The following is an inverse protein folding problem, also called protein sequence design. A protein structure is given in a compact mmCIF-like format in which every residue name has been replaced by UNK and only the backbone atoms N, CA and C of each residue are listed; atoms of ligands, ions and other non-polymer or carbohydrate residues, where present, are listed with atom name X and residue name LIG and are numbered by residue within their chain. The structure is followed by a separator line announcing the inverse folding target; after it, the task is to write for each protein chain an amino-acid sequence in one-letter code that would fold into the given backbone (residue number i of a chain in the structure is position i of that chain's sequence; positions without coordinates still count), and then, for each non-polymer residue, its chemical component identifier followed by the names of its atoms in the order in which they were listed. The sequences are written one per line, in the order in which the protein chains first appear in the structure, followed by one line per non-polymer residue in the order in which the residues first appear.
data_IF_055518515710
#
_entry.id   IF_055518515710
#
_cell.length_a   1.000
_cell.length_b   1.000
_cell.length_c   1.000
_cell.angle_alpha   90.00
_cell.angle_beta   90.00
_cell.angle_gamma   90.00
#
_symmetry.space_group_name_H-M   'P 1'
#
loop_
_entity.id
_entity.type
_entity.pdbx_description
1 polymer ?
#
# COMPACT_ATOMS: atom_id res chain seq x y z
N UNK A 1 -27.26 7.39 12.82
CA UNK A 1 -26.66 6.24 11.91
C UNK A 1 -25.75 5.75 13.44
N UNK A 2 -26.30 5.01 13.49
CA UNK A 2 -25.74 3.75 14.89
C UNK A 2 -24.23 2.96 14.00
N UNK A 3 -23.37 3.21 13.85
CA UNK A 3 -22.45 2.60 13.73
C UNK A 3 -20.60 3.26 14.27
N UNK A 4 -20.69 3.33 15.24
CA UNK A 4 -19.62 3.80 15.89
C UNK A 4 -18.97 2.56 16.50
N UNK A 5 -17.73 2.10 16.10
CA UNK A 5 -16.94 1.06 16.94
C UNK A 5 -16.39 1.58 18.05
N UNK A 6 -16.40 0.74 19.32
CA UNK A 6 -15.17 0.82 20.16
C UNK A 6 -13.79 0.68 19.96
N UNK A 7 -13.34 2.28 19.80
CA UNK A 7 -11.63 2.59 19.60
C UNK A 7 -10.91 1.86 20.52
N UNK A 8 -11.14 1.66 22.47
CA UNK A 8 -10.34 1.03 22.86
C UNK A 8 -10.36 -0.36 22.38
N UNK A 9 -11.23 -1.01 22.38
CA UNK A 9 -11.49 -2.88 21.94
C UNK A 9 -10.87 -3.11 20.78
N UNK A 10 -11.07 -1.97 19.76
CA UNK A 10 -10.30 -2.26 18.47
C UNK A 10 -8.77 -2.45 18.72
N UNK A 11 -8.48 -1.33 19.73
CA UNK A 11 -6.89 -1.04 20.05
C UNK A 11 -6.64 -2.37 20.91
N UNK A 12 -7.12 -2.66 21.62
CA UNK A 12 -6.96 -3.95 22.21
C UNK A 12 -6.78 -5.55 21.33
N UNK A 13 -7.69 -5.62 21.03
CA UNK A 13 -7.70 -6.62 19.57
C UNK A 13 -6.99 -6.47 18.88
N UNK A 14 -5.94 -5.32 18.30
CA UNK A 14 -5.08 -5.65 17.29
C UNK A 14 -3.71 -6.03 18.95
N UNK A 15 -3.95 -5.29 19.41
CA UNK A 15 -2.24 -5.04 20.04
C UNK A 15 -2.26 -6.85 20.44
N UNK A 16 -3.47 -7.58 21.11
CA UNK A 16 -3.61 -8.83 21.15
C UNK A 16 -3.31 -10.14 19.64
N UNK A 17 -3.55 -9.69 18.61
CA UNK A 17 -3.46 -10.43 17.44
C UNK A 17 -1.56 -9.91 17.14
N UNK A 18 -1.42 -8.55 17.59
CA UNK A 18 -0.25 -8.51 16.95
C UNK A 18 1.26 -9.15 17.98
N UNK A 19 1.03 -9.52 19.10
CA UNK A 19 1.31 -10.33 20.25
C UNK A 19 1.37 -12.17 19.89
N UNK A 20 0.39 -12.57 19.22
CA UNK A 20 0.07 -13.61 18.92
C UNK A 20 1.16 -14.12 18.26
N UNK A 21 2.14 -15.12 18.28
CA UNK A 21 2.76 -16.14 17.45
C UNK A 21 2.52 -16.96 16.29
N UNK A 22 1.42 -17.46 16.28
CA UNK A 22 0.56 -17.95 15.34
C UNK A 22 0.05 -16.79 14.55
N UNK A 23 -0.36 -15.60 14.18
CA UNK A 23 -0.83 -14.64 13.40
C UNK A 23 0.31 -14.24 12.65
N UNK A 24 1.59 -14.19 13.18
CA UNK A 24 2.50 -13.96 12.05
C UNK A 24 3.11 -15.28 11.00
N UNK A 25 2.36 -16.27 11.01
CA UNK A 25 2.89 -17.39 10.36
C UNK A 25 1.85 -17.48 9.14
N UNK A 26 0.22 -16.87 9.22
CA UNK A 26 -0.37 -16.73 7.92
C UNK A 26 0.01 -16.09 6.88
N UNK A 27 1.19 -16.29 6.27
CA UNK A 27 1.14 -15.68 4.70
C UNK A 27 0.07 -16.20 3.86
N UNK A 28 -0.46 -14.89 3.60
CA UNK A 28 -1.63 -15.16 2.39
C UNK A 28 -1.43 -15.66 1.76
N UNK A 29 -2.03 -16.79 1.66
CA UNK A 29 -1.86 -18.14 0.10
C UNK A 29 -1.69 -17.16 -0.93
N UNK A 30 -0.89 -16.44 -1.65
CA UNK A 30 -0.80 -16.07 -2.63
C UNK A 30 -0.99 -17.11 -3.88
N UNK A 31 -2.60 -16.61 -4.03
CA UNK A 31 -3.15 -16.70 -5.81
C UNK A 31 -2.43 -15.83 -6.93
N UNK A 32 -1.42 -17.17 -7.41
CA UNK A 32 -0.38 -16.07 -8.87
C UNK A 32 -0.99 -15.61 -9.26
N UNK A 33 -1.80 -14.53 -9.51
CA UNK A 33 -2.31 -13.92 -10.76
C UNK A 33 -0.88 -13.64 -11.33
N UNK A 34 -1.15 -14.27 -12.54
CA UNK A 34 0.08 -14.05 -13.50
C UNK A 34 0.08 -12.88 -13.94
N UNK A 35 -0.47 -11.49 -13.55
CA UNK A 35 -0.52 -10.08 -13.83
C UNK A 35 -0.11 -9.50 -13.06
N UNK A 36 0.25 -9.81 -11.92
CA UNK A 36 0.63 -8.47 -10.57
C UNK A 36 2.27 -8.62 -10.50
N UNK A 37 2.90 -7.64 -10.70
CA UNK A 37 4.39 -7.71 -10.73
C UNK A 37 4.40 -7.48 -8.77
N UNK A 38 3.25 -7.50 -8.18
CA UNK A 38 3.09 -6.68 -6.69
C UNK A 38 1.80 -7.74 -5.90
N UNK A 39 2.19 -9.00 -5.38
CA UNK A 39 0.69 -9.32 -4.51
C UNK A 39 0.16 -8.59 -3.90
N UNK A 40 -1.10 -7.59 -3.66
CA UNK A 40 -1.77 -7.43 -3.18
C UNK A 40 -1.74 -8.26 -1.22
N UNK A 41 -0.19 -8.21 -0.75
CA UNK A 41 -0.39 -9.10 0.60
C UNK A 41 -0.97 -8.28 1.59
N UNK A 42 -1.21 -7.61 1.94
CA UNK A 42 -1.85 -6.22 2.65
C UNK A 42 -2.95 -5.21 1.43
N UNK A 43 -4.28 -5.16 2.21
CA UNK A 43 -5.25 -3.80 1.61
C UNK A 43 -4.83 -2.46 2.09
N UNK A 44 -3.61 -1.96 2.98
CA UNK A 44 -2.99 -0.73 2.56
C UNK A 44 -2.15 -0.15 1.53
N UNK A 45 -2.84 -0.11 0.66
CA UNK A 45 -2.60 0.35 -0.22
C UNK A 45 -2.80 2.19 -0.76
N UNK A 46 -3.07 2.88 0.78
CA UNK A 46 -2.60 4.18 0.67
C UNK A 46 -1.34 4.76 -0.07
N UNK A 47 -0.41 4.13 0.73
CA UNK A 47 0.65 4.86 0.51
C UNK A 47 2.00 4.19 -0.12
N UNK A 48 2.77 4.51 -1.02
CA UNK A 48 4.51 3.48 -1.39
C UNK A 48 5.42 4.00 -0.71
N UNK A 49 6.41 3.89 -0.07
CA UNK A 49 7.15 4.36 0.77
C UNK A 49 8.00 3.37 0.49
N UNK A 50 10.05 3.90 0.59
CA UNK A 50 10.96 3.06 0.48
C UNK A 50 11.89 3.75 1.73
N UNK A 51 11.95 3.12 2.50
CA UNK A 51 12.79 3.20 3.63
C UNK A 51 14.29 2.60 3.64
N UNK A 52 15.34 3.08 3.68
CA UNK A 52 16.18 3.11 3.68
C UNK A 52 16.73 2.10 5.01
N UNK A 53 17.54 0.91 4.29
CA UNK A 53 17.43 -0.25 5.10
C UNK A 53 17.84 -1.88 4.07
N UNK A 54 18.36 -3.04 4.72
CA UNK A 54 18.08 -3.93 3.47
C UNK A 54 17.00 -4.84 3.71
N UNK A 55 17.04 -5.74 2.76
CA UNK A 55 15.36 -6.59 2.33
C UNK A 55 16.14 -7.83 3.08
N UNK A 56 15.17 -8.75 3.18
CA UNK A 56 14.97 -10.41 3.42
C UNK A 56 16.43 -11.20 3.58
N UNK A 57 17.37 -10.85 2.36
CA UNK A 57 18.42 -11.41 1.68
C UNK A 57 19.74 -10.90 2.29
N UNK A 58 19.47 -9.40 2.87
CA UNK A 58 20.89 -8.27 3.09
C UNK A 58 21.08 -7.60 2.40
N UNK A 59 20.36 -7.57 1.20
CA UNK A 59 20.77 -6.12 0.12
C UNK A 59 20.03 -5.08 0.12
N UNK A 60 20.83 -4.13 -0.18
CA UNK A 60 20.22 -2.49 0.07
C UNK A 60 19.25 -2.31 -0.67
N UNK A 61 18.30 -1.83 -0.22
CA UNK A 61 16.90 -1.53 -0.53
C UNK A 61 17.21 -0.34 -1.71
N UNK A 62 17.07 -0.66 -2.98
CA UNK A 62 17.09 0.10 -4.20
C UNK A 62 16.07 1.44 -4.16
N UNK A 63 16.90 2.39 -4.02
CA UNK A 63 16.20 4.29 -4.04
C UNK A 63 17.16 4.75 -5.45
N UNK A 64 16.44 4.61 -6.92
CA UNK A 64 17.52 5.60 -8.05
C UNK A 64 17.76 7.07 -7.55
N UNK A 65 16.86 7.82 -6.90
CA UNK A 65 17.24 9.17 -6.23
C UNK A 65 17.80 9.33 -4.69
N UNK A 66 17.38 9.98 -4.01
CA UNK A 66 18.13 10.05 -2.56
C UNK A 66 17.14 9.85 -1.39
N UNK A 67 17.81 8.87 -0.02
CA UNK A 67 17.14 9.03 0.82
C UNK A 67 17.19 10.80 1.63
N UNK A 68 16.51 10.88 1.98
CA UNK A 68 16.23 12.12 3.23
C UNK A 68 15.58 11.55 4.67
N UNK A 69 15.60 11.79 5.70
CA UNK A 69 14.66 11.03 7.00
C UNK A 69 15.13 9.67 6.91
N UNK A 70 15.71 8.88 6.32
CA UNK A 70 15.42 7.31 5.91
C UNK A 70 14.35 7.17 5.21
N UNK A 71 14.04 7.74 4.56
CA UNK A 71 13.18 7.72 3.19
C UNK A 71 13.54 8.06 2.09
N UNK A 72 13.40 7.15 1.33
CA UNK A 72 13.42 7.42 -0.65
C UNK A 72 12.77 9.06 -0.97
N UNK A 73 13.13 9.60 -1.42
CA UNK A 73 13.27 10.70 -2.84
C UNK A 73 12.98 10.13 -3.95
N UNK A 74 11.77 9.87 -4.68
CA UNK A 74 12.53 9.28 -5.81
C UNK A 74 12.52 9.24 -7.13
N UNK A 75 13.61 9.09 -7.85
CA UNK A 75 14.34 9.71 -8.97
C UNK A 75 13.78 9.01 -10.38
N UNK A 76 14.15 9.43 -11.38
CA UNK A 76 13.59 9.22 -12.83
C UNK A 76 13.52 7.14 -12.93
N UNK A 77 14.61 6.51 -12.42
CA UNK A 77 14.99 5.20 -12.44
C UNK A 77 13.70 4.24 -11.39
N UNK A 78 13.36 5.40 -10.48
CA UNK A 78 11.80 4.97 -9.30
C UNK A 78 10.64 4.95 -10.64
N UNK A 79 10.74 5.65 -11.57
CA UNK A 79 8.87 5.39 -12.29
C UNK A 79 8.69 4.22 -12.79
N UNK A 80 9.89 3.28 -13.01
CA UNK A 80 9.23 2.19 -13.53
C UNK A 80 8.77 1.21 -12.39
N UNK A 81 8.70 1.08 -11.52
CA UNK A 81 8.07 0.68 -10.39
C UNK A 81 7.43 1.31 -9.73
N UNK A 82 7.08 2.29 -9.70
CA UNK A 82 6.30 3.26 -9.64
C UNK A 82 4.78 3.30 -9.81
N UNK A 83 4.74 2.94 -11.56
CA UNK A 83 3.67 3.25 -12.24
C UNK A 83 2.90 1.86 -12.56
N UNK A 84 3.50 0.27 -11.70
CA UNK A 84 3.30 -0.74 -11.87
C UNK A 84 2.71 -1.08 -10.43
N UNK A 85 2.89 -0.44 -9.62
CA UNK A 85 2.33 -0.57 -7.87
C UNK A 85 0.78 -0.80 -7.90
N UNK A 86 0.43 -0.73 -7.45
CA UNK A 86 -1.43 -0.59 -6.78
C UNK A 86 -1.14 0.39 -5.98
N UNK A 87 -0.62 0.79 -5.00
CA UNK A 87 -0.50 1.90 -4.30
C UNK A 87 -0.88 3.00 -4.89
N UNK A 88 -2.02 4.03 -4.50
CA UNK A 88 -2.53 5.57 -4.67
C UNK A 88 -1.22 6.18 -4.45
N UNK A 89 -0.99 6.48 -3.55
CA UNK A 89 0.32 7.46 -3.43
C UNK A 89 2.08 7.13 -3.23
N UNK A 90 2.89 7.52 -4.13
CA UNK A 90 3.93 7.50 -4.03
C UNK A 90 4.58 8.79 -2.92
N UNK A 91 5.15 8.25 -1.80
CA UNK A 91 6.27 9.20 -0.84
C UNK A 91 7.51 8.53 -0.76
N UNK A 92 8.54 10.18 -1.07
CA UNK A 92 8.26 11.49 -1.56
C UNK A 92 8.89 11.73 -2.62
N UNK A 93 8.34 12.74 -3.06
CA UNK A 93 9.02 13.41 -3.97
C UNK A 93 9.22 14.72 -4.40
N UNK A 94 10.95 15.44 -4.49
CA UNK A 94 11.17 17.02 -3.92
C UNK A 94 11.39 17.22 -5.71
N UNK A 95 10.85 18.26 -5.67
CA UNK A 95 10.92 19.06 -7.40
C UNK A 95 12.65 19.62 -7.15
N UNK A 96 13.00 20.02 -6.05
CA UNK A 96 14.16 20.65 -5.70
C UNK A 96 15.36 19.70 -6.45
N UNK A 97 15.03 18.45 -6.00
CA UNK A 97 15.75 17.49 -6.21
C UNK A 97 15.93 16.26 -7.46
N UNK A 98 14.89 15.83 -7.41
CA UNK A 98 14.29 15.15 -9.17
C UNK A 98 12.93 15.78 -9.53
N UNK A 99 13.25 16.82 -10.59
CA UNK A 99 11.94 17.20 -10.75
C UNK A 99 11.64 16.24 -11.72
N UNK A 100 12.83 15.80 -12.65
CA UNK A 100 11.88 14.67 -13.85
C UNK A 100 10.84 13.56 -13.61
N UNK A 101 11.27 13.24 -12.66
CA UNK A 101 10.81 12.09 -11.59
C UNK A 101 9.22 12.73 -11.61
N UNK A 102 9.33 13.54 -10.86
CA UNK A 102 7.78 14.49 -10.69
C UNK A 102 6.51 14.39 -11.61
N UNK A 103 7.41 15.05 -12.82
CA UNK A 103 7.04 15.22 -13.49
C UNK A 103 6.84 14.23 -15.01
N UNK A 104 7.64 13.52 -14.84
CA UNK A 104 7.72 12.61 -16.05
C UNK A 104 6.22 11.53 -15.56
N UNK A 105 5.97 11.24 -14.55
CA UNK A 105 5.02 10.85 -13.21
C UNK A 105 3.97 11.20 -13.42
N UNK A 106 3.66 12.49 -13.64
CA UNK A 106 2.51 13.28 -13.60
C UNK A 106 2.09 13.34 -15.01
N UNK A 107 2.62 13.49 -15.79
CA UNK A 107 2.58 12.97 -17.31
C UNK A 107 1.73 12.04 -17.72
N UNK A 108 2.61 11.24 -17.52
CA UNK A 108 1.64 9.86 -17.47
C UNK A 108 0.58 9.59 -16.44
N UNK A 109 0.53 10.13 -15.36
CA UNK A 109 -1.07 9.88 -14.84
C UNK A 109 -1.97 10.75 -15.83
N UNK A 110 -1.88 11.66 -15.90
CA UNK A 110 -2.41 12.79 -16.85
C UNK A 110 -2.62 11.92 -18.21
N UNK A 111 -1.67 11.01 -19.18
CA UNK A 111 -2.01 10.33 -20.06
C UNK A 111 -3.31 9.47 -19.74
N UNK A 112 -3.48 8.75 -18.68
CA UNK A 112 -4.06 7.78 -18.54
C UNK A 112 -5.58 8.32 -17.79
N UNK A 113 -5.73 9.27 -17.17
CA UNK A 113 -6.68 10.10 -16.70
C UNK A 113 -7.73 10.71 -18.02
N UNK A 114 -6.72 10.65 -19.46
CA UNK A 114 -7.64 11.72 -19.97
C UNK A 114 -7.89 10.14 -21.39
N UNK A 115 -7.49 8.69 -20.92
CA UNK A 115 -7.71 7.93 -22.40
C UNK A 115 -9.17 7.16 -21.94
N UNK A 116 -9.92 7.75 -21.92
CA UNK A 116 -11.40 7.36 -21.78
C UNK A 116 -11.56 5.75 -22.09
N UNK A 117 -10.97 5.13 -23.09
CA UNK A 117 -11.05 4.41 -23.46
C UNK A 117 -11.03 2.99 -22.65
N UNK A 118 -9.41 2.96 -22.03
CA UNK A 118 -8.72 2.34 -21.37
C UNK A 118 -8.80 2.72 -20.48
N UNK A 119 -9.89 3.56 -19.57
CA UNK A 119 -10.14 3.11 -18.05
C UNK A 119 -10.28 2.51 -17.57
N UNK A 120 -9.35 1.40 -16.96
CA UNK A 120 -9.54 0.20 -16.22
C UNK A 120 -10.63 0.27 -14.92
N UNK A 121 -11.73 -0.46 -14.91
CA UNK A 121 -12.78 -0.09 -13.73
C UNK A 121 -11.83 -0.05 -12.49
N UNK A 122 -12.00 0.89 -11.71
CA UNK A 122 -11.41 0.62 -10.11
C UNK A 122 -12.58 -0.19 -9.43
N UNK A 123 -12.22 -1.32 -9.51
CA UNK A 123 -12.90 -2.39 -8.32
C UNK A 123 -12.62 -1.76 -6.91
N UNK A 124 -13.65 -1.52 -6.02
CA UNK A 124 -13.86 -0.92 -4.42
C UNK A 124 -13.69 -2.16 -4.40
N UNK A 125 -14.73 -3.03 -4.23
CA UNK A 125 -15.00 -4.14 -3.88
C UNK A 125 -13.92 -4.59 -2.42
N UNK A 126 -12.87 -4.68 -2.57
CA UNK A 126 -11.30 -5.20 -1.87
C UNK A 126 -11.37 -4.45 -0.56
N UNK A 127 -11.71 -3.05 -1.11
CA UNK A 127 -11.55 -2.11 0.38
C UNK A 127 -12.62 -2.67 0.98
N UNK A 128 -14.13 -2.80 0.67
CA UNK A 128 -15.09 -3.08 1.79
C UNK A 128 -14.67 -4.19 3.01
N UNK A 129 -13.05 -5.40 2.01
CA UNK A 129 -12.82 -6.11 3.45
C UNK A 129 -11.44 -5.42 4.53
N UNK A 130 -11.30 -4.22 4.47
CA UNK A 130 -10.71 -3.63 5.02
C UNK A 130 -11.30 -3.79 6.63
N UNK A 131 -10.44 -4.13 8.14
CA UNK A 131 -11.14 -4.32 9.37
C UNK A 131 -11.73 -3.14 9.74
N UNK A 132 -11.80 -1.97 9.33
CA UNK A 132 -12.26 -0.78 9.86
C UNK A 132 -13.30 -0.87 9.20
N UNK A 133 -14.15 -1.19 7.97
CA UNK A 133 -14.90 -1.16 6.70
C UNK A 133 -15.48 -1.90 7.15
N UNK A 134 -15.68 -2.98 7.39
CA UNK A 134 -16.05 -4.45 7.98
C UNK A 134 -16.62 -4.18 9.48
N UNK A 135 -16.24 -3.50 10.34
CA UNK A 135 -16.43 -3.00 11.70
C UNK A 135 -17.96 -1.94 11.55
N UNK A 136 -17.73 -0.41 10.56
CA UNK A 136 -18.12 0.12 10.43
C UNK A 136 -19.65 -0.47 9.25
N UNK A 137 -19.93 -1.81 8.60
CA UNK A 137 -21.10 -2.15 7.76
C UNK A 137 -21.87 -3.16 8.87
N UNK A 138 -21.33 -3.15 10.68
CA UNK A 138 -22.22 -4.19 11.87
C UNK A 138 -21.40 -5.48 12.06
N UNK A 139 -20.25 -5.99 11.44
CA UNK A 139 -19.43 -6.94 11.84
C UNK A 139 -18.54 -6.74 12.72
N UNK A 140 -19.26 -8.33 13.88
CA UNK A 140 -18.76 -7.62 15.05
C UNK A 140 -16.51 -7.81 15.08
N UNK A 141 -16.20 -7.80 15.90
CA UNK A 141 -14.40 -7.49 15.89
C UNK A 141 -14.17 -9.32 15.95
N UNK A 142 -14.76 -10.53 16.56
CA UNK A 142 -14.09 -11.87 16.30
C UNK A 142 -14.48 -12.44 14.81
N UNK A 143 -15.34 -11.46 13.92
CA UNK A 143 -15.89 -12.17 12.73
C UNK A 143 -14.72 -11.64 11.70
N UNK A 144 -14.09 -10.34 11.86
CA UNK A 144 -13.62 -9.11 11.35
C UNK A 144 -11.70 -10.33 11.64
N UNK A 145 -10.61 -10.77 10.45
CA UNK A 145 -9.31 -10.55 10.34
C UNK A 145 -8.47 -9.36 10.22
N UNK A 146 -7.91 -9.38 10.91
CA UNK A 146 -6.59 -8.51 11.46
C UNK A 146 -5.57 -9.10 10.38
N UNK A 147 -5.21 -8.68 9.21
CA UNK A 147 -3.76 -9.15 8.57
C UNK A 147 -2.85 -7.91 8.46
N UNK A 148 -1.58 -7.77 9.04
CA UNK A 148 -0.65 -7.16 9.18
C UNK A 148 0.51 -7.42 8.68
#
# INVERSE_FOLDING_TARGET
MPGGFSASEFYSKIMSDLYNPKTLSSKPSTQKSKYQPFPLRSYYISRYQVWEGKDELGTDLKCAGNFSNYSCIFGIGDLSNLLIRPELVGHKFYVDLHPAAFFCLYEKIRERALDFNNQQSFDASYYSQLPQVQLSNGKSLEQVKFFF
#
